data_IF_716180618408
#
_entry.id   IF_716180618408
#
_cell.length_a   1.000
_cell.length_b   1.000
_cell.length_c   1.000
_cell.angle_alpha   90.00
_cell.angle_beta   90.00
_cell.angle_gamma   90.00
#
_symmetry.space_group_name_H-M   'P 1'
#
loop_
_entity.id
_entity.type
_entity.pdbx_description
1 polymer ?
#
# COMPACT_ATOMS: atom_id res chain seq x y z
N UNK A 1 -27.17 27.02 -0.50
CA UNK A 1 -26.21 26.13 -0.38
C UNK A 1 -25.15 25.75 -1.38
N UNK A 2 -23.70 25.53 -1.04
CA UNK A 2 -22.79 25.65 -2.04
C UNK A 2 -22.13 24.18 -2.21
N UNK A 3 -22.53 23.70 -3.02
CA UNK A 3 -22.12 22.12 -3.44
C UNK A 3 -20.70 22.15 -3.10
N UNK A 4 -19.93 22.19 -2.54
CA UNK A 4 -18.16 21.91 -2.73
C UNK A 4 -18.38 21.03 -3.34
N UNK A 5 -17.78 20.63 -4.44
CA UNK A 5 -17.45 19.77 -5.27
C UNK A 5 -16.63 19.33 -5.00
N UNK A 6 -16.43 17.96 -3.65
CA UNK A 6 -15.29 17.52 -3.32
C UNK A 6 -13.92 16.74 -4.26
N UNK A 7 -12.60 17.47 -4.14
CA UNK A 7 -12.08 16.87 -5.34
C UNK A 7 -11.79 15.15 -4.95
N UNK A 8 -11.37 14.88 -6.56
CA UNK A 8 -11.63 13.63 -6.39
C UNK A 8 -10.04 13.06 -5.11
N UNK A 9 -10.62 11.61 -4.86
CA UNK A 9 -9.60 11.08 -3.52
C UNK A 9 -8.20 11.15 -4.19
N UNK A 10 -7.87 11.04 -5.71
CA UNK A 10 -6.67 10.83 -6.19
C UNK A 10 -6.04 12.16 -6.05
N UNK A 11 -6.69 12.79 -6.57
CA UNK A 11 -6.41 14.26 -6.36
C UNK A 11 -6.27 14.89 -4.80
N UNK A 12 -6.59 14.85 -4.37
CA UNK A 12 -5.81 14.80 -2.62
C UNK A 12 -4.95 14.20 -2.54
N UNK A 13 -5.08 13.03 -2.46
CA UNK A 13 -3.67 12.66 -2.03
C UNK A 13 -2.48 13.04 -3.04
N UNK A 14 -2.72 13.68 -4.23
CA UNK A 14 -1.22 14.35 -5.00
C UNK A 14 -1.13 15.62 -4.40
N UNK A 15 -2.44 16.20 -4.20
CA UNK A 15 -2.17 17.26 -3.27
C UNK A 15 -1.44 17.28 -1.99
N UNK A 16 -1.42 16.43 -1.18
CA UNK A 16 -0.72 15.93 0.10
C UNK A 16 0.31 15.74 -0.32
N UNK A 17 1.05 14.82 -1.36
CA UNK A 17 2.59 14.45 -2.16
C UNK A 17 3.29 15.89 -2.33
N UNK A 18 2.38 17.43 -2.86
CA UNK A 18 3.06 18.32 -3.04
C UNK A 18 2.78 19.30 -1.61
N UNK A 19 2.52 18.95 -0.56
CA UNK A 19 2.44 19.68 0.33
C UNK A 19 1.44 20.78 0.71
N UNK A 20 0.40 20.15 -0.33
CA UNK A 20 -1.14 21.53 -0.79
C UNK A 20 -2.14 21.15 0.07
N UNK A 21 -1.97 20.07 0.75
CA UNK A 21 -3.44 19.47 1.11
C UNK A 21 -3.63 18.99 2.86
N UNK A 22 -4.14 19.57 3.53
CA UNK A 22 -4.23 19.47 4.65
C UNK A 22 -5.43 19.21 5.81
N UNK A 23 -6.52 18.98 4.81
CA UNK A 23 -7.96 20.02 5.56
C UNK A 23 -8.75 18.27 5.32
N UNK A 24 -8.20 17.29 5.73
CA UNK A 24 -9.07 16.08 5.21
C UNK A 24 -8.26 14.69 5.51
N UNK A 25 -9.02 13.46 5.94
CA UNK A 25 -8.57 12.12 6.03
C UNK A 25 -8.72 11.32 4.76
N UNK A 26 -7.72 10.53 4.39
CA UNK A 26 -7.91 9.47 3.79
C UNK A 26 -7.93 8.46 3.94
N UNK A 27 -8.73 7.60 4.20
CA UNK A 27 -8.97 6.08 4.72
C UNK A 27 -8.50 5.26 3.95
N UNK A 28 -7.41 4.62 4.85
CA UNK A 28 -6.85 3.17 3.81
C UNK A 28 -6.49 2.11 4.88
N UNK A 29 -7.52 1.12 5.02
CA UNK A 29 -7.29 0.54 5.87
C UNK A 29 -6.35 -0.90 4.85
N UNK A 30 -6.25 -1.87 6.24
CA UNK A 30 -4.51 -2.52 5.59
C UNK A 30 -5.12 -4.10 5.60
N UNK A 31 -6.53 -4.27 4.66
CA UNK A 31 -7.38 -5.23 4.88
C UNK A 31 -7.22 -6.05 3.70
N UNK A 32 -5.86 -6.29 2.86
CA UNK A 32 -5.54 -6.66 1.68
C UNK A 32 -6.39 -8.06 1.15
N UNK A 33 -6.04 -8.97 2.61
CA UNK A 33 -6.12 -10.56 2.32
C UNK A 33 -7.73 -10.86 3.09
N UNK A 34 -8.69 -9.30 3.67
CA UNK A 34 -10.15 -9.79 3.81
C UNK A 34 -10.57 -9.75 2.55
N UNK A 35 -10.17 -9.56 0.89
CA UNK A 35 -10.45 -8.97 -0.20
C UNK A 35 -10.46 -10.70 -0.82
N UNK A 36 -10.19 -11.89 0.01
CA UNK A 36 -10.29 -13.08 -0.85
C UNK A 36 -11.76 -13.94 -0.08
N UNK A 37 -11.78 -13.11 1.59
CA UNK A 37 -13.67 -13.71 1.63
C UNK A 37 -14.79 -13.31 0.83
N UNK A 38 -14.27 -12.02 1.11
CA UNK A 38 -15.52 -11.05 -0.35
C UNK A 38 -15.74 -12.48 -1.38
N UNK A 39 -14.59 -12.89 -1.81
CA UNK A 39 -14.24 -13.63 -3.42
C UNK A 39 -14.75 -14.53 -3.15
N UNK A 40 -15.17 -15.12 -1.92
CA UNK A 40 -14.61 -16.77 -1.50
C UNK A 40 -13.97 -17.85 -2.12
N UNK A 41 -12.70 -16.89 -2.00
CA UNK A 41 -11.61 -17.99 -2.66
C UNK A 41 -10.83 -18.41 -1.49
N UNK A 42 -9.55 -19.30 -1.82
CA UNK A 42 -8.43 -19.28 -1.60
C UNK A 42 -7.34 -18.25 -1.37
N UNK A 43 -6.52 -18.16 -0.69
CA UNK A 43 -6.15 -17.02 -0.66
C UNK A 43 -5.12 -17.06 -1.94
N UNK A 44 -3.95 -18.37 -1.61
CA UNK A 44 -2.84 -18.18 -2.27
C UNK A 44 -3.80 -18.43 -3.73
N UNK A 45 -4.90 -18.44 -4.70
CA UNK A 45 -4.87 -18.68 -5.87
C UNK A 45 -5.54 -16.99 -5.92
N UNK A 46 -6.43 -16.59 -4.94
CA UNK A 46 -6.44 -15.12 -5.09
C UNK A 46 -5.00 -14.18 -5.03
N UNK A 47 -4.10 -14.69 -4.61
CA UNK A 47 -2.78 -13.43 -4.50
C UNK A 47 -2.06 -13.76 -6.17
N UNK A 48 -2.39 -14.55 -6.53
CA UNK A 48 -1.59 -14.86 -7.91
C UNK A 48 -2.56 -14.80 -9.26
N UNK A 49 -3.23 -14.34 -9.55
CA UNK A 49 -4.52 -14.06 -10.19
C UNK A 49 -5.06 -12.43 -10.13
N UNK A 50 -4.37 -11.77 -11.09
CA UNK A 50 -4.38 -10.24 -10.99
C UNK A 50 -5.71 -9.92 -11.22
N UNK A 51 -6.89 -10.30 -12.16
CA UNK A 51 -8.27 -10.39 -12.13
C UNK A 51 -8.87 -10.62 -10.85
N UNK A 52 -8.29 -11.98 -10.19
CA UNK A 52 -9.57 -12.01 -8.83
C UNK A 52 -9.08 -11.10 -7.55
N UNK A 53 -7.69 -10.43 -8.08
CA UNK A 53 -7.39 -9.39 -7.03
C UNK A 53 -7.95 -7.95 -7.60
N UNK A 54 -7.76 -7.26 -8.29
CA UNK A 54 -8.75 -6.39 -9.10
C UNK A 54 -10.25 -6.21 -8.64
N UNK A 55 -11.03 -7.55 -8.91
CA UNK A 55 -12.08 -7.48 -8.72
C UNK A 55 -12.61 -7.92 -7.29
N UNK A 56 -11.65 -8.18 -5.99
CA UNK A 56 -12.05 -9.01 -5.03
C UNK A 56 -11.59 -7.42 -4.11
N UNK A 57 -10.68 -6.64 -4.50
CA UNK A 57 -10.27 -5.37 -3.68
C UNK A 57 -10.83 -4.34 -3.98
N UNK A 58 -12.07 -4.15 -5.09
CA UNK A 58 -12.57 -3.06 -5.57
C UNK A 58 -14.18 -3.55 -5.53
N UNK A 59 -14.42 -4.56 -4.82
CA UNK A 59 -15.46 -5.00 -4.17
C UNK A 59 -15.67 -4.96 -2.69
N UNK A 60 -14.21 -5.29 -2.13
CA UNK A 60 -14.35 -4.81 -0.38
C UNK A 60 -14.09 -3.49 -0.40
N UNK A 61 -13.50 -2.59 -1.45
CA UNK A 61 -14.35 -0.93 -1.10
C UNK A 61 -15.25 -0.50 -1.40
N UNK A 62 -15.82 -1.29 -2.62
CA UNK A 62 -17.43 -0.44 -2.58
C UNK A 62 -18.33 -1.36 -1.30
N UNK A 63 -18.35 -1.96 -0.43
CA UNK A 63 -18.73 -2.54 0.52
C UNK A 63 -18.53 -1.63 2.16
N UNK A 64 -17.20 -1.58 1.84
CA UNK A 64 -16.57 -1.05 3.14
C UNK A 64 -16.42 0.86 3.01
N UNK A 65 -16.67 1.23 1.60
CA UNK A 65 -16.66 2.66 1.45
C UNK A 65 -15.54 3.84 1.60
N UNK A 66 -13.65 2.89 1.96
CA UNK A 66 -13.21 3.68 2.40
C UNK A 66 -12.25 4.15 0.68
N UNK A 67 -11.33 5.30 0.96
CA UNK A 67 -10.66 5.57 -0.11
C UNK A 67 -9.39 5.05 -0.62
N UNK A 68 -9.27 4.57 -0.28
CA UNK A 68 -7.43 3.68 -0.70
C UNK A 68 -8.07 2.20 -1.28
N UNK A 69 -7.70 1.16 -2.02
CA UNK A 69 -7.27 0.14 -2.26
C UNK A 69 -6.24 -0.34 -2.05
N UNK A 70 -5.72 -1.38 -1.19
CA UNK A 70 -4.63 -1.51 -0.81
C UNK A 70 -4.10 -2.80 -1.64
N UNK A 71 -3.08 -2.90 -3.10
CA UNK A 71 -3.37 -3.67 -3.91
C UNK A 71 -1.51 -4.17 -3.83
N UNK A 72 -0.72 -3.88 -2.94
CA UNK A 72 -0.09 -5.11 -2.73
C UNK A 72 0.05 -4.81 -0.91
N UNK A 73 0.45 -5.81 -0.10
CA UNK A 73 0.50 -5.57 1.72
C UNK A 73 1.17 -6.62 1.90
N UNK A 74 2.13 -6.37 2.99
CA UNK A 74 2.73 -7.11 3.59
C UNK A 74 4.68 -6.96 3.53
N UNK A 75 5.59 -7.37 4.28
CA UNK A 75 6.55 -7.48 3.85
C UNK A 75 7.04 -9.29 3.48
N UNK A 76 6.39 -9.89 3.07
CA UNK A 76 6.75 -11.06 2.46
C UNK A 76 6.32 -11.40 0.92
N UNK A 77 5.59 -10.34 0.59
CA UNK A 77 5.31 -10.34 -1.04
C UNK A 77 6.41 -10.57 -2.12
N UNK A 78 7.71 -10.31 -1.76
CA UNK A 78 8.52 -10.60 -3.11
C UNK A 78 8.99 -11.71 -2.32
N UNK A 79 8.92 -11.69 -1.39
CA UNK A 79 9.36 -13.19 -1.14
C UNK A 79 8.82 -14.85 -1.52
N UNK A 80 7.21 -14.59 -1.44
CA UNK A 80 6.18 -15.17 -1.98
C UNK A 80 6.44 -14.88 -2.93
N UNK A 81 7.05 -14.31 -3.92
CA UNK A 81 7.37 -14.32 -5.36
C UNK A 81 8.63 -14.79 -6.13
N UNK A 82 9.54 -14.87 -4.87
CA UNK A 82 10.79 -15.07 -5.31
C UNK A 82 11.04 -17.12 -5.96
N UNK A 83 11.35 -17.54 -6.69
CA UNK A 83 11.56 -19.15 -7.40
C UNK A 83 12.94 -19.51 -6.74
N UNK A 84 13.42 -18.41 -6.23
CA UNK A 84 14.85 -19.32 -5.62
C UNK A 84 15.68 -18.00 -4.67
N UNK A 85 16.87 -17.66 -4.11
CA UNK A 85 17.31 -16.90 -3.38
C UNK A 85 17.39 -15.61 -3.87
N UNK A 86 17.22 -15.09 -5.04
CA UNK A 86 18.10 -14.33 -5.68
C UNK A 86 16.82 -13.25 -5.79
N UNK A 87 17.61 -12.03 -5.82
CA UNK A 87 17.08 -10.53 -5.43
C UNK A 87 16.81 -10.25 -6.96
N UNK A 88 16.02 -10.55 -8.03
CA UNK A 88 16.00 -10.25 -8.94
C UNK A 88 14.51 -10.01 -9.46
N UNK A 89 14.25 -8.75 -9.97
CA UNK A 89 13.18 -8.24 -10.40
C UNK A 89 11.81 -8.60 -11.55
N UNK A 90 12.83 -8.81 -12.48
CA UNK A 90 12.43 -10.00 -13.49
C UNK A 90 11.70 -10.99 -13.37
N UNK A 91 12.41 -11.75 -12.90
CA UNK A 91 12.07 -13.48 -11.90
C UNK A 91 10.50 -13.53 -10.92
N UNK A 92 10.46 -12.04 -10.53
CA UNK A 92 9.96 -11.85 -9.07
C UNK A 92 8.15 -11.29 -9.59
N UNK A 93 8.32 -10.15 -10.96
CA UNK A 93 7.79 -9.84 -11.47
C UNK A 93 6.78 -10.12 -12.44
N UNK A 94 7.75 -11.94 -12.38
CA UNK A 94 6.99 -13.07 -13.58
C UNK A 94 5.56 -13.64 -13.67
N UNK A 95 4.67 -13.81 -14.62
CA UNK A 95 3.86 -13.85 -14.90
C UNK A 95 3.33 -15.32 -13.97
N UNK A 96 2.48 -15.03 -13.02
CA UNK A 96 2.11 -15.98 -12.10
C UNK A 96 2.45 -15.71 -10.91
N UNK A 97 3.24 -14.89 -10.79
CA UNK A 97 3.86 -14.29 -8.84
C UNK A 97 2.67 -13.53 -8.33
N UNK A 98 2.84 -13.49 -6.92
CA UNK A 98 1.85 -12.55 -6.68
C UNK A 98 2.22 -11.05 -6.81
N UNK A 99 3.44 -10.58 -6.90
CA UNK A 99 3.80 -9.56 -7.17
C UNK A 99 3.51 -8.98 -8.71
N UNK A 100 3.87 -9.69 -9.52
CA UNK A 100 3.43 -9.48 -11.06
C UNK A 100 1.87 -9.36 -10.81
N UNK A 101 0.77 -9.96 -10.37
CA UNK A 101 -0.64 -9.97 -10.31
C UNK A 101 -0.79 -8.93 -9.19
N UNK A 102 -0.31 -8.25 -8.46
CA UNK A 102 -0.47 -7.18 -7.51
C UNK A 102 -0.13 -5.60 -8.60
N UNK A 103 1.04 -6.04 -9.49
CA UNK A 103 1.33 -5.17 -10.12
C UNK A 103 0.07 -5.07 -11.67
N UNK A 104 -0.67 -5.98 -12.19
CA UNK A 104 -0.99 -5.75 -13.05
C UNK A 104 -2.48 -5.39 -12.62
N UNK A 105 -3.15 -5.95 -11.37
CA UNK A 105 -4.23 -5.31 -10.24
C UNK A 105 -4.37 -4.05 -10.40
N UNK A 106 -2.51 -3.63 -9.78
CA UNK A 106 -2.95 -2.10 -9.88
C UNK A 106 -3.11 -1.08 -11.19
N UNK A 107 -2.47 -1.87 -11.83
CA UNK A 107 -2.69 -0.77 -13.29
C UNK A 107 -4.11 -1.28 -13.75
N UNK A 108 -4.84 -2.32 -13.67
CA UNK A 108 -6.28 -2.45 -14.05
C UNK A 108 -7.05 -1.32 -12.90
N UNK A 109 -6.74 -1.43 -11.59
CA UNK A 109 -7.50 -0.69 -11.12
C UNK A 109 -7.53 0.61 -11.26
N UNK A 110 -6.20 1.04 -11.51
CA UNK A 110 -6.25 2.75 -12.03
C UNK A 110 -7.03 2.96 -13.81
N UNK A 111 -6.61 1.85 -14.69
CA UNK A 111 -7.63 2.06 -15.45
C UNK A 111 -9.07 2.38 -15.39
N UNK A 112 -9.45 1.62 -14.61
CA UNK A 112 -11.29 1.79 -14.44
C UNK A 112 -11.85 2.11 -13.09
N UNK A 113 -11.28 2.51 -12.33
CA UNK A 113 -10.85 3.26 -10.99
C UNK A 113 -11.06 5.04 -11.19
N UNK A 114 -10.53 5.45 -12.36
CA UNK A 114 -10.05 6.89 -12.10
C UNK A 114 -9.56 7.30 -11.63
N UNK A 115 -10.22 8.72 -10.73
CA UNK A 115 -9.22 9.82 -9.55
C UNK A 115 -10.02 9.28 -8.53
N UNK A 116 -11.20 8.73 -8.49
CA UNK A 116 -11.91 8.35 -7.47
C UNK A 116 -11.67 7.60 -6.37
N UNK A 117 -10.75 6.66 -6.63
CA UNK A 117 -10.29 6.06 -5.40
C UNK A 117 -8.42 6.32 -5.27
N UNK A 118 -7.97 6.47 -4.66
CA UNK A 118 -6.18 6.10 -4.78
C UNK A 118 -5.94 4.95 -4.13
N UNK A 119 -4.67 4.43 -5.00
CA UNK A 119 -3.90 3.41 -4.71
C UNK A 119 -2.66 3.04 -3.97
N UNK A 120 -2.88 2.07 -3.11
CA UNK A 120 -1.63 1.92 -1.89
C UNK A 120 -0.72 0.39 -1.82
N UNK A 121 0.50 0.60 -2.17
CA UNK A 121 1.33 -0.19 -2.39
C UNK A 121 2.16 -0.18 -1.02
N UNK A 122 1.81 -1.61 0.03
CA UNK A 122 2.63 -1.83 1.08
C UNK A 122 3.73 -2.93 0.40
N UNK A 123 5.11 -2.74 0.18
CA UNK A 123 6.20 -3.01 0.26
C UNK A 123 7.37 -3.37 1.44
N UNK A 124 8.05 -4.44 1.04
CA UNK A 124 9.13 -4.80 2.20
C UNK A 124 10.24 -3.82 2.21
N UNK A 125 10.97 -2.94 3.02
CA UNK A 125 12.03 -1.94 2.81
C UNK A 125 13.60 -2.77 2.70
N UNK A 126 14.43 -2.29 2.33
CA UNK A 126 15.92 -2.38 1.65
C UNK A 126 16.23 -3.06 2.81
N UNK A 127 16.33 -2.72 4.01
CA UNK A 127 17.01 -3.54 5.09
C UNK A 127 16.12 -4.88 5.01
N UNK A 128 14.86 -4.97 5.71
CA UNK A 128 14.51 -6.82 5.28
C UNK A 128 13.99 -7.49 4.31
N UNK A 129 14.23 -6.63 3.52
CA UNK A 129 14.83 -7.55 1.80
C UNK A 129 15.77 -8.11 2.07
N UNK A 130 17.13 -6.85 2.80
CA UNK A 130 18.73 -7.78 2.53
C UNK A 130 18.46 -9.21 3.38
N UNK A 131 18.12 -8.94 4.60
CA UNK A 131 17.77 -10.15 5.61
C UNK A 131 16.88 -11.28 4.98
N UNK A 132 15.98 -10.94 4.35
CA UNK A 132 14.97 -12.16 3.96
C UNK A 132 15.80 -13.01 2.87
N UNK A 133 16.51 -12.25 1.83
CA UNK A 133 17.48 -13.35 0.78
C UNK A 133 18.82 -13.03 1.00
N UNK A 134 19.49 -12.63 2.11
CA UNK A 134 20.75 -13.17 2.89
C UNK A 134 21.92 -12.42 1.67
N UNK A 135 21.27 -11.27 1.01
CA UNK A 135 21.85 -10.46 -0.02
C UNK A 135 22.54 -9.05 0.54
N UNK A 136 23.35 -8.43 -0.53
CA UNK A 136 23.58 -7.42 0.08
C UNK A 136 23.14 -6.33 -0.35
N UNK A 137 23.50 -5.18 0.78
CA UNK A 137 22.25 -4.21 1.14
C UNK A 137 22.05 -3.29 -0.38
N UNK A 138 23.29 -2.98 -0.67
CA UNK A 138 23.13 -2.33 -2.30
C UNK A 138 22.59 -3.18 -3.26
N UNK A 139 22.06 -4.08 -3.34
CA UNK A 139 21.43 -5.47 -4.15
C UNK A 139 19.75 -4.75 -3.38
N UNK A 140 19.56 -5.17 -2.32
CA UNK A 140 18.28 -4.84 -2.00
C UNK A 140 17.73 -3.35 -2.25
N UNK A 141 18.96 -2.30 -1.67
CA UNK A 141 18.10 -1.00 -2.04
C UNK A 141 17.67 -0.76 -3.48
N UNK A 142 18.89 -1.46 -4.65
CA UNK A 142 18.80 -1.00 -5.90
C UNK A 142 17.67 -1.64 -6.23
N UNK A 143 16.86 -2.95 -6.13
CA UNK A 143 15.62 -3.40 -6.51
C UNK A 143 14.25 -2.56 -5.56
N UNK A 144 14.56 -2.49 -4.40
CA UNK A 144 13.57 -1.57 -4.03
C UNK A 144 12.97 -0.73 -4.26
N UNK A 145 14.43 0.39 -4.99
CA UNK A 145 13.72 1.36 -5.89
C UNK A 145 13.49 1.38 -6.54
N UNK A 146 13.45 0.27 -7.72
CA UNK A 146 13.55 0.07 -8.55
C UNK A 146 11.64 -0.82 -8.69
N UNK A 147 11.79 -1.49 -7.57
CA UNK A 147 10.08 -1.93 -7.12
C UNK A 147 8.79 -0.92 -6.62
N UNK A 148 9.57 0.66 -6.32
CA UNK A 148 8.45 1.49 -5.90
C UNK A 148 8.20 2.10 -7.53
N UNK A 149 9.23 1.88 -8.50
CA UNK A 149 9.25 2.86 -9.44
C UNK A 149 8.21 1.98 -10.28
N UNK A 150 8.08 0.46 -10.09
CA UNK A 150 7.22 -0.19 -11.04
C UNK A 150 6.00 0.11 -10.53
N UNK A 151 5.57 0.00 -9.37
CA UNK A 151 4.27 -0.03 -8.43
C UNK A 151 3.85 1.89 -9.18
N UNK A 152 4.75 2.78 -8.64
CA UNK A 152 4.37 4.48 -9.34
C UNK A 152 4.14 4.08 -10.53
N UNK A 153 4.90 3.78 -11.93
CA UNK A 153 4.48 3.50 -13.19
C UNK A 153 2.84 2.79 -13.33
N UNK A 154 2.55 1.57 -12.42
CA UNK A 154 1.34 1.09 -12.75
C UNK A 154 -0.07 2.11 -11.88
N UNK A 155 0.82 2.63 -11.28
CA UNK A 155 -0.64 3.76 -10.94
C UNK A 155 -0.68 4.27 -9.65
N UNK A 156 -0.13 3.45 -8.51
CA UNK A 156 -0.06 3.80 -7.46
C UNK A 156 -0.06 5.28 -6.33
N UNK A 157 -0.75 5.69 -5.98
CA UNK A 157 -0.41 6.53 -5.10
C UNK A 157 -0.05 7.08 -3.65
N UNK A 158 0.01 5.79 -3.54
CA UNK A 158 0.50 5.60 -1.89
C UNK A 158 1.62 4.70 -2.02
N UNK A 159 2.79 4.58 -1.31
CA UNK A 159 4.09 3.38 -1.18
C UNK A 159 3.79 3.20 0.96
N UNK A 160 3.58 2.56 1.62
CA UNK A 160 3.82 1.95 2.36
C UNK A 160 4.94 0.57 2.61
N UNK A 161 6.05 1.61 3.26
CA UNK A 161 7.51 0.74 3.17
C UNK A 161 7.67 0.27 4.85
N UNK A 162 7.50 -1.19 4.86
CA UNK A 162 7.41 -2.10 5.79
C UNK A 162 8.94 -2.89 6.48
N UNK A 163 9.56 -1.86 7.08
CA UNK A 163 11.53 -1.74 7.33
C UNK A 163 11.28 -1.73 8.87
N UNK A 164 11.19 -2.95 9.79
CA UNK A 164 11.64 -3.08 11.03
C UNK A 164 12.79 -3.38 11.37
N UNK A 165 13.83 -3.83 10.19
CA UNK A 165 14.67 -4.38 10.74
C UNK A 165 15.54 -2.31 10.36
N UNK A 166 16.70 -2.06 11.39
CA UNK A 166 16.96 -0.74 11.29
C UNK A 166 18.99 -1.49 11.26
N UNK A 167 18.96 -1.58 9.88
CA UNK A 167 20.03 -1.89 9.49
C UNK A 167 21.96 -1.23 10.04
N UNK A 168 22.83 -1.88 10.37
CA UNK A 168 24.12 -1.28 11.01
C UNK A 168 24.57 0.11 10.60
N UNK A 169 24.39 0.06 9.12
CA UNK A 169 24.57 1.15 8.22
C UNK A 169 23.20 2.17 8.02
N UNK A 170 22.93 2.68 8.83
CA UNK A 170 21.48 3.74 8.93
C UNK A 170 22.09 4.68 7.80
N UNK A 171 23.19 5.34 7.70
CA UNK A 171 22.89 6.31 6.81
C UNK A 171 22.72 6.18 4.94
N UNK A 172 23.11 5.00 4.34
CA UNK A 172 23.00 4.21 3.29
C UNK A 172 21.62 4.13 3.12
N UNK A 173 21.26 3.55 4.24
CA UNK A 173 19.54 3.37 3.86
C UNK A 173 18.55 3.92 4.01
N UNK A 174 19.00 5.13 4.52
CA UNK A 174 18.16 6.24 5.12
C UNK A 174 18.45 6.99 3.59
N UNK A 175 19.20 6.81 3.02
CA UNK A 175 19.23 7.94 1.65
C UNK A 175 19.13 7.04 0.11
N UNK A 176 18.89 5.33 0.68
CA UNK A 176 18.20 4.56 -0.13
C UNK A 176 16.50 5.20 -0.07
N UNK A 177 15.44 5.40 0.98
CA UNK A 177 14.41 5.51 1.20
C UNK A 177 14.11 7.08 1.07
N UNK A 178 15.14 7.87 0.80
CA UNK A 178 15.40 9.27 0.67
C UNK A 178 15.06 8.90 -1.04
N UNK A 179 15.63 8.49 -1.90
CA UNK A 179 16.06 7.94 -3.09
C UNK A 179 14.09 7.30 -4.00
N UNK A 180 14.08 6.38 -3.00
CA UNK A 180 12.47 6.24 -3.15
C UNK A 180 11.43 6.89 -3.00
N UNK A 181 11.25 7.57 -1.92
CA UNK A 181 10.60 8.94 -1.42
C UNK A 181 10.59 9.79 -2.97
N UNK A 182 11.71 10.16 -3.45
CA UNK A 182 11.75 11.46 -4.58
C UNK A 182 11.21 10.56 -5.61
N UNK A 183 11.55 9.31 -6.40
CA UNK A 183 10.79 8.39 -6.97
C UNK A 183 9.43 8.44 -7.02
N UNK A 184 8.92 7.79 -5.90
CA UNK A 184 6.94 8.09 -5.60
C UNK A 184 6.45 10.06 -6.18
N UNK A 185 7.71 10.79 -5.59
CA UNK A 185 6.85 12.05 -5.49
C UNK A 185 7.05 12.42 -7.01
N UNK A 186 7.85 12.08 -7.72
CA UNK A 186 8.08 12.59 -9.25
C UNK A 186 6.84 11.64 -10.05
N UNK A 187 6.35 10.89 -9.53
CA UNK A 187 4.87 10.06 -9.88
C UNK A 187 3.70 10.42 -9.51
N UNK A 188 3.92 11.74 -8.29
CA UNK A 188 3.25 12.31 -7.66
C UNK A 188 2.13 11.66 -6.90
N UNK A 189 3.10 10.07 -6.44
CA UNK A 189 2.39 9.35 -5.05
C UNK A 189 3.23 9.81 -3.55
N UNK A 190 3.05 9.44 -2.63
CA UNK A 190 3.45 9.77 -1.57
C UNK A 190 4.37 8.16 -0.65
N UNK A 191 5.49 8.25 -0.37
CA UNK A 191 6.18 7.77 0.76
C UNK A 191 5.78 7.57 1.72
N UNK A 192 5.34 6.46 2.72
CA UNK A 192 5.25 6.74 4.30
C UNK A 192 6.01 4.97 4.62
N UNK A 193 6.47 5.43 5.93
CA UNK A 193 7.09 4.55 6.82
C UNK A 193 5.74 4.01 7.75
N UNK A 194 5.89 2.88 7.59
CA UNK A 194 5.79 1.60 8.53
C UNK A 194 6.15 1.55 9.80
N UNK A 195 5.81 2.33 10.95
CA UNK A 195 6.70 2.02 12.61
C UNK A 195 7.89 2.57 12.32
N UNK A 196 8.42 3.64 11.72
CA UNK A 196 9.75 3.75 11.01
C UNK A 196 10.21 5.16 11.21
N UNK A 197 11.02 6.04 11.34
CA UNK A 197 10.96 7.28 11.75
C UNK A 197 11.77 8.04 10.27
N UNK A 198 12.35 6.93 9.52
CA UNK A 198 12.88 7.92 8.24
C UNK A 198 12.01 8.19 7.23
N UNK A 199 10.68 8.08 7.09
CA UNK A 199 9.57 8.38 6.67
C UNK A 199 8.54 8.96 7.25
N UNK A 200 7.59 10.03 7.00
CA UNK A 200 6.31 10.39 7.14
C UNK A 200 5.95 9.11 7.47
N UNK A 201 4.96 8.84 9.04
CA UNK A 201 4.05 7.52 9.28
C UNK A 201 2.42 7.87 8.65
N UNK A 202 1.63 7.06 8.43
CA UNK A 202 0.30 6.94 8.63
C UNK A 202 0.11 7.57 9.83
N UNK A 203 -1.32 8.34 10.12
CA UNK A 203 -2.24 7.92 11.57
C UNK A 203 -2.71 6.39 11.75
N UNK A 204 -2.34 5.61 12.52
CA UNK A 204 -2.70 4.66 12.57
C UNK A 204 -4.03 4.39 13.95
N UNK A 205 -4.97 3.48 13.61
CA UNK A 205 -6.23 3.29 14.24
C UNK A 205 -6.24 2.04 15.13
N UNK A 206 -6.13 1.79 15.89
CA UNK A 206 -6.87 0.56 16.41
C UNK A 206 -8.32 -0.08 15.59
N UNK A 207 -8.41 -1.14 15.30
CA UNK A 207 -9.77 -1.24 15.25
C UNK A 207 -10.69 -1.90 15.94
N UNK A 208 -10.79 -1.88 17.44
CA UNK A 208 -11.60 -1.69 17.96
C UNK A 208 -11.96 -0.28 18.58
N UNK A 209 -11.03 0.58 18.50
CA UNK A 209 -11.33 1.53 19.16
C UNK A 209 -10.94 2.78 18.52
N UNK A 210 -12.20 2.95 17.19
CA UNK A 210 -11.76 4.19 15.84
C UNK A 210 -12.04 5.64 16.52
N UNK A 211 -11.15 6.56 16.39
CA UNK A 211 -11.23 7.88 16.67
C UNK A 211 -11.26 8.74 15.46
N UNK A 212 -11.83 9.52 15.32
CA UNK A 212 -11.59 10.93 14.67
C UNK A 212 -10.81 11.74 14.89
N UNK A 213 -9.55 11.44 15.49
CA UNK A 213 -8.46 12.24 15.80
C UNK A 213 -7.75 12.39 14.21
N UNK A 214 -6.32 12.92 13.94
CA UNK A 214 -5.60 13.33 13.22
C UNK A 214 -6.53 13.85 11.75
N UNK A 215 -5.38 13.69 10.95
CA UNK A 215 -6.00 14.38 9.34
C UNK A 215 -4.40 13.59 8.54
N UNK A 216 -4.77 13.49 7.10
CA UNK A 216 -3.57 12.98 6.15
C UNK A 216 -4.14 11.53 6.02
N UNK A 217 -3.27 10.62 5.94
CA UNK A 217 -3.34 9.13 5.67
C UNK A 217 -3.73 8.51 6.77
N UNK A 218 -4.64 7.74 7.14
CA UNK A 218 -5.56 6.86 8.09
C UNK A 218 -4.93 5.82 7.90
N UNK A 219 -4.58 4.61 8.45
CA UNK A 219 -4.55 3.24 8.55
C UNK A 219 -5.39 2.49 9.72
N UNK A 220 -5.16 1.05 9.65
CA UNK A 220 -5.43 -0.02 10.32
C UNK A 220 -4.24 0.15 11.30
N UNK A 221 -4.33 -0.04 12.69
CA UNK A 221 -3.11 -0.08 13.38
C UNK A 221 -2.37 -1.43 13.40
N UNK A 222 -3.14 -2.50 12.57
CA UNK A 222 -2.61 -3.69 12.13
C UNK A 222 -2.77 -4.06 10.65
N UNK A 223 -1.88 -4.74 10.10
CA UNK A 223 -2.91 -5.82 8.95
C UNK A 223 -3.21 -6.85 9.49
N UNK A 224 -4.86 -6.72 8.81
CA UNK A 224 -6.22 -6.99 9.03
C UNK A 224 -5.74 -8.83 8.22
N UNK A 225 -6.05 -9.49 8.83
CA UNK A 225 -5.80 -10.74 8.64
C UNK A 225 -7.44 -11.48 7.96
N UNK A 226 -7.76 -12.77 7.15
CA UNK A 226 -9.05 -13.42 6.67
C UNK A 226 -9.40 -13.25 7.96
N UNK A 227 -9.40 -13.71 9.01
CA UNK A 227 -10.00 -14.00 10.00
C UNK A 227 -10.66 -12.79 10.69
N UNK A 228 -10.77 -11.28 10.28
CA UNK A 228 -10.77 -10.09 10.85
C UNK A 228 -12.58 -10.30 10.24
N UNK A 229 -13.54 -9.54 11.32
CA UNK A 229 -15.02 -9.41 11.05
C UNK A 229 -14.70 -8.28 10.31
N UNK A 230 -15.68 -8.80 9.04
CA UNK A 230 -16.31 -7.57 8.20
C UNK A 230 -16.74 -6.29 8.34
N UNK A 231 -17.99 -6.72 9.67
CA UNK A 231 -18.12 -5.52 10.55
C UNK A 231 -17.56 -4.64 11.66
N UNK A 232 -16.45 -5.76 12.44
CA UNK A 232 -15.86 -4.29 12.65
C UNK A 232 -15.02 -3.07 11.88
N UNK A 233 -14.46 -3.85 10.56
CA UNK A 233 -14.14 -3.14 9.38
C UNK A 233 -14.76 -2.01 9.22
N UNK A 234 -16.07 -2.45 8.70
CA UNK A 234 -17.25 -1.95 8.34
C UNK A 234 -17.47 -0.70 9.05
N UNK A 235 -17.54 -0.77 10.46
CA UNK A 235 -17.70 -0.03 11.50
C UNK A 235 -16.50 1.19 11.40
N UNK A 236 -15.58 0.79 11.75
CA UNK A 236 -14.06 1.39 11.97
C UNK A 236 -14.31 2.46 10.76
N UNK A 237 -14.28 2.11 9.38
CA UNK A 237 -14.48 2.91 8.17
C UNK A 237 -15.31 3.98 8.68
N UNK A 238 -16.67 3.22 8.68
CA UNK A 238 -18.00 4.68 8.53
C UNK A 238 -17.61 5.20 10.06
N UNK A 239 -17.42 5.10 10.80
CA UNK A 239 -16.40 6.43 12.17
C UNK A 239 -15.61 6.85 11.90
N UNK A 240 -14.64 6.56 11.17
CA UNK A 240 -13.69 7.63 10.82
C UNK A 240 -14.35 8.36 9.31
N UNK A 241 -14.92 7.92 8.65
CA UNK A 241 -16.22 8.85 7.52
C UNK A 241 -16.39 9.40 8.05
N UNK A 242 -17.13 9.56 8.82
CA UNK A 242 -18.62 10.63 9.84
C UNK A 242 -18.18 12.06 9.87
N UNK A 243 -17.54 12.64 9.52
CA UNK A 243 -16.71 13.70 9.38
C UNK A 243 -16.11 14.46 8.41
N UNK A 244 -17.13 14.26 7.12
CA UNK A 244 -15.97 14.73 5.88
C UNK A 244 -16.81 15.85 5.16
#
# INVERSE_FOLDING_TARGET
MNTLITRPVRKRVQAMALGRGQHGRIIAPLAFDLAAQISARPIGEFHCDPTQLANGLSELQRAIGNDVICVALGDEIELRSASGDELDLQDLTREGTPLAASLEACHRLRASGGDEIALLAGLTGPATLAAQFDCDPTEAASFFTALVKEFCAAGCDLVLVFDPTIPDDEEDWRDTLKTASNIARFHRAIALGWEMEALPSPHRVPLDAPTVAGAGITTTEALLSTETDFEDLRTWVATLSGSR
#
